data_IF_467198851973
#
_entry.id   IF_467198851973
#
_cell.length_a   1.000
_cell.length_b   1.000
_cell.length_c   1.000
_cell.angle_alpha   90.00
_cell.angle_beta   90.00
_cell.angle_gamma   90.00
#
_symmetry.space_group_name_H-M   'P 1'
#
loop_
_entity.id
_entity.type
_entity.pdbx_description
1 polymer ?
#
# COMPACT_ATOMS: atom_id res chain seq x y z
N UNK A 1 -21.17 -9.54 -5.78
CA UNK A 1 -21.61 -8.32 -5.45
C UNK A 1 -20.72 -7.49 -5.97
N UNK A 2 -21.26 -6.74 -6.78
CA UNK A 2 -20.31 -5.55 -7.29
C UNK A 2 -19.53 -4.96 -6.04
N UNK A 3 -17.88 -4.67 -6.20
CA UNK A 3 -16.93 -3.71 -5.83
C UNK A 3 -16.60 -2.50 -5.85
N UNK A 4 -16.95 -1.37 -5.41
CA UNK A 4 -16.35 0.01 -5.26
C UNK A 4 -15.44 0.21 -4.63
N UNK A 5 -14.18 0.54 -5.47
CA UNK A 5 -13.29 0.88 -4.55
C UNK A 5 -13.13 2.02 -3.44
N UNK A 6 -12.68 1.80 -2.18
CA UNK A 6 -12.41 2.20 -1.10
C UNK A 6 -11.99 3.73 -1.28
N UNK A 7 -10.53 3.70 -1.92
CA UNK A 7 -10.02 5.06 -1.96
C UNK A 7 -10.85 6.53 -2.24
N UNK A 8 -10.71 7.66 -1.77
CA UNK A 8 -11.38 8.44 -2.07
C UNK A 8 -11.31 9.43 -2.92
N UNK A 9 -11.75 9.67 -3.66
CA UNK A 9 -12.24 10.31 -5.07
C UNK A 9 -12.07 9.08 -6.38
N UNK A 10 -11.84 7.45 -6.07
CA UNK A 10 -11.98 6.31 -6.66
C UNK A 10 -13.22 5.66 -7.05
N UNK A 11 -14.00 5.94 -8.02
CA UNK A 11 -14.91 5.64 -9.17
C UNK A 11 -14.30 3.69 -9.80
N UNK A 12 -13.60 3.40 -9.31
CA UNK A 12 -13.19 2.04 -9.88
C UNK A 12 -14.31 0.86 -9.33
N UNK A 13 -15.33 0.25 -10.46
CA UNK A 13 -16.09 -1.00 -9.96
C UNK A 13 -16.19 -2.22 -10.37
N UNK A 14 -15.93 -3.08 -9.72
CA UNK A 14 -15.40 -4.44 -10.22
C UNK A 14 -16.12 -4.72 -11.54
N UNK A 15 -17.79 -4.51 -11.39
CA UNK A 15 -18.43 -5.30 -12.51
C UNK A 15 -17.75 -4.34 -13.96
N UNK A 16 -18.15 -3.16 -13.93
CA UNK A 16 -17.84 -2.17 -15.20
C UNK A 16 -16.33 -2.29 -15.45
N UNK A 17 -15.29 -2.25 -14.25
CA UNK A 17 -13.83 -1.79 -14.69
C UNK A 17 -13.05 -3.07 -14.76
N UNK A 18 -13.41 -3.56 -15.72
CA UNK A 18 -12.52 -5.07 -15.71
C UNK A 18 -10.67 -5.36 -15.82
N UNK A 19 -10.27 -4.49 -15.57
CA UNK A 19 -8.87 -4.45 -15.82
C UNK A 19 -8.47 -4.62 -14.47
N UNK A 20 -8.73 -4.77 -13.31
CA UNK A 20 -8.01 -4.00 -11.81
C UNK A 20 -8.50 -5.33 -11.16
N UNK A 21 -7.55 -5.69 -10.20
CA UNK A 21 -7.97 -6.73 -8.86
C UNK A 21 -8.32 -5.70 -7.72
N UNK A 22 -8.82 -6.45 -7.25
CA UNK A 22 -9.49 -5.26 -5.99
C UNK A 22 -9.18 -6.51 -4.52
N UNK A 23 -8.26 -5.59 -3.80
CA UNK A 23 -7.69 -6.23 -2.36
C UNK A 23 -8.18 -5.92 -1.41
N UNK A 24 -8.29 -6.74 -0.86
CA UNK A 24 -9.11 -6.18 1.18
C UNK A 24 -7.78 -5.34 2.04
N UNK A 25 -8.83 -4.75 2.46
CA UNK A 25 -7.66 -4.05 3.63
C UNK A 25 -7.74 -4.69 4.78
N UNK A 26 -6.42 -4.74 5.02
CA UNK A 26 -5.89 -5.89 6.12
C UNK A 26 -6.49 -6.03 7.65
N UNK A 27 -6.82 -6.96 8.13
CA UNK A 27 -7.38 -7.59 9.70
C UNK A 27 -6.23 -7.35 10.24
N UNK A 28 -6.83 -7.09 11.91
CA UNK A 28 -5.69 -7.41 12.55
C UNK A 28 -5.19 -8.65 13.23
N UNK A 29 -4.06 -8.96 13.31
CA UNK A 29 -4.16 -10.58 13.00
C UNK A 29 -3.36 -10.93 14.65
N UNK A 30 -4.34 -11.09 15.64
CA UNK A 30 -4.05 -11.60 17.10
C UNK A 30 -3.69 -12.75 17.56
N UNK A 31 -3.35 -13.80 16.45
CA UNK A 31 -3.31 -14.81 17.10
C UNK A 31 -2.04 -15.81 16.58
N UNK A 32 -0.99 -14.73 16.00
CA UNK A 32 0.39 -15.28 15.20
C UNK A 32 1.41 -14.71 16.03
N UNK A 33 1.59 -14.42 17.54
CA UNK A 33 2.34 -13.51 17.77
C UNK A 33 2.56 -11.75 18.00
N UNK A 34 3.43 -11.80 19.13
CA UNK A 34 3.34 -10.02 19.17
C UNK A 34 3.84 -8.92 18.04
N UNK A 35 4.72 -9.94 17.21
CA UNK A 35 5.43 -9.50 15.87
C UNK A 35 4.21 -9.16 14.98
N UNK A 36 3.61 -10.02 14.54
CA UNK A 36 2.45 -10.35 13.44
C UNK A 36 1.51 -8.83 13.71
N UNK A 37 0.67 -8.88 15.17
CA UNK A 37 -0.07 -8.43 15.80
C UNK A 37 0.36 -6.90 15.60
N UNK A 38 1.30 -6.27 15.88
CA UNK A 38 1.62 -5.16 15.86
C UNK A 38 2.19 -4.47 13.96
N UNK A 39 2.54 -5.69 13.47
CA UNK A 39 2.86 -5.30 11.90
C UNK A 39 1.44 -5.24 11.35
N UNK A 40 0.61 -5.79 11.49
CA UNK A 40 -0.82 -5.82 11.15
C UNK A 40 -1.63 -4.59 11.38
N UNK A 41 -2.03 -3.99 13.02
CA UNK A 41 -1.95 -3.06 13.31
C UNK A 41 -1.73 -2.15 12.38
N UNK A 42 -0.28 -1.39 12.35
CA UNK A 42 0.51 -0.91 11.86
C UNK A 42 0.00 -0.75 10.23
N UNK A 43 -0.23 -1.78 9.63
CA UNK A 43 -0.42 -1.90 8.45
C UNK A 43 -1.59 -1.28 8.03
N UNK A 44 -2.68 -1.46 8.71
CA UNK A 44 -4.37 -1.78 8.83
C UNK A 44 -4.08 0.24 9.09
N UNK A 45 -3.40 0.77 9.99
CA UNK A 45 -3.48 1.76 10.36
C UNK A 45 -3.38 3.12 9.11
N UNK A 46 -2.20 2.64 8.50
CA UNK A 46 -1.42 3.43 7.28
C UNK A 46 -2.44 3.02 6.01
N UNK A 47 -3.08 1.66 5.73
CA UNK A 47 -4.00 1.79 5.06
C UNK A 47 -5.27 2.62 5.07
N UNK A 48 -5.92 2.93 6.41
CA UNK A 48 -7.07 3.76 6.75
C UNK A 48 -6.69 5.27 6.07
N UNK A 49 -5.39 5.33 6.64
CA UNK A 49 -4.47 7.02 6.76
C UNK A 49 -4.81 7.20 5.22
N UNK A 50 -4.35 6.72 3.84
CA UNK A 50 -3.82 6.63 2.80
C UNK A 50 -5.47 6.29 1.95
N UNK A 51 -6.28 5.80 2.63
CA UNK A 51 -7.39 5.66 2.10
C UNK A 51 -8.44 7.22 2.19
N UNK A 52 -8.08 7.63 3.02
CA UNK A 52 -8.42 9.29 3.51
C UNK A 52 -10.21 8.97 3.48
N UNK A 53 -10.92 8.07 4.19
CA UNK A 53 -12.59 8.09 4.44
C UNK A 53 -12.59 8.89 5.88
N UNK A 54 -13.66 9.42 5.77
CA UNK A 54 -13.94 9.87 7.28
C UNK A 54 -14.59 8.46 7.66
N UNK A 55 -14.75 8.39 9.09
CA UNK A 55 -15.11 7.14 9.95
C UNK A 55 -16.59 7.51 9.62
N UNK A 56 -17.51 8.21 9.17
CA UNK A 56 -18.83 8.19 8.81
C UNK A 56 -18.93 6.91 7.70
N UNK A 57 -17.87 7.03 7.02
CA UNK A 57 -17.93 6.60 5.76
C UNK A 57 -17.48 5.20 5.29
N UNK A 58 -16.20 4.89 6.10
CA UNK A 58 -15.39 4.05 6.22
C UNK A 58 -15.17 3.52 7.67
N UNK A 59 -16.63 3.13 7.83
CA UNK A 59 -16.57 2.31 9.87
C UNK A 59 -15.82 1.15 10.03
N UNK A 60 -15.37 0.60 10.98
CA UNK A 60 -14.81 -0.60 11.19
C UNK A 60 -15.23 -1.98 10.53
N UNK A 61 -17.16 -1.93 10.48
CA UNK A 61 -17.36 -3.00 9.98
C UNK A 61 -17.81 -2.71 8.58
N UNK A 62 -17.63 -1.43 7.65
CA UNK A 62 -17.89 -1.59 6.59
C UNK A 62 -16.35 -1.82 5.98
N UNK A 63 -15.24 -0.96 6.74
CA UNK A 63 -13.65 -1.61 6.24
C UNK A 63 -13.50 -3.12 6.04
N UNK A 64 -13.78 -4.18 6.60
CA UNK A 64 -13.90 -5.20 6.78
C UNK A 64 -14.12 -5.72 5.33
N UNK A 65 -15.10 -5.03 4.87
CA UNK A 65 -15.65 -5.81 3.48
C UNK A 65 -15.06 -5.08 2.28
N UNK A 66 -14.36 -3.64 2.51
CA UNK A 66 -14.09 -2.81 1.31
C UNK A 66 -12.80 -3.60 0.35
N UNK A 67 -12.60 -2.58 -0.14
CA UNK A 67 -11.47 -3.05 -1.30
C UNK A 67 -10.86 -1.77 -1.67
N UNK A 68 -9.77 -2.09 -2.30
CA UNK A 68 -8.52 -1.14 -2.78
C UNK A 68 -8.42 -1.90 -4.32
N UNK A 69 -8.51 -1.18 -5.58
CA UNK A 69 -8.06 -1.61 -6.49
C UNK A 69 -6.62 -1.52 -7.16
N UNK A 70 -6.37 -1.98 -7.83
CA UNK A 70 -4.81 -2.71 -8.16
C UNK A 70 -3.67 -0.94 -8.66
N UNK A 71 -5.10 -0.05 -8.92
CA UNK A 71 -4.75 0.83 -9.32
C UNK A 71 -3.61 1.90 -8.38
N UNK A 72 -3.91 1.57 -7.32
CA UNK A 72 -3.38 2.35 -6.13
C UNK A 72 -2.01 1.90 -5.64
N UNK A 73 -1.92 0.87 -5.95
CA UNK A 73 -0.33 0.05 -5.77
C UNK A 73 1.22 -0.16 -7.29
N UNK A 74 1.87 0.26 -7.41
CA UNK A 74 2.92 0.02 -8.04
C UNK A 74 3.47 -0.86 -8.64
N UNK A 75 2.64 -2.11 -7.58
CA UNK A 75 2.90 -3.88 -9.09
C UNK A 75 1.45 -4.09 -9.09
N UNK A 76 0.70 -3.48 -8.63
CA UNK A 76 -0.84 -3.55 -8.92
C UNK A 76 -1.29 -4.57 -7.75
N UNK A 77 -0.51 -4.75 -7.06
CA UNK A 77 -1.26 -5.89 -5.32
C UNK A 77 -0.32 -5.11 -4.16
N UNK A 78 -0.66 -5.73 -3.26
CA UNK A 78 -0.40 -4.94 -1.55
C UNK A 78 0.68 -6.16 -1.66
N UNK A 79 1.85 -5.50 -0.71
CA UNK A 79 3.36 -6.41 -0.70
C UNK A 79 3.12 -7.64 0.31
N UNK A 80 3.66 -8.21 0.78
CA UNK A 80 3.86 -9.14 1.78
C UNK A 80 3.41 -7.92 3.34
N UNK A 81 2.97 -9.10 4.65
CA UNK A 81 2.94 -8.52 5.76
C UNK A 81 4.32 -7.70 6.52
N UNK A 82 5.41 -8.77 5.70
CA UNK A 82 6.85 -8.44 7.07
C UNK A 82 7.33 -7.36 5.75
N UNK A 83 6.88 -7.54 4.26
CA UNK A 83 7.68 -6.51 3.52
C UNK A 83 7.44 -5.27 3.83
N UNK A 84 7.32 -4.61 5.51
CA UNK A 84 6.92 -3.44 5.55
C UNK A 84 7.69 -2.18 5.34
N UNK A 85 8.71 -2.53 4.31
CA UNK A 85 9.30 -1.11 3.36
C UNK A 85 9.44 -0.96 2.08
N UNK A 86 8.81 -2.10 1.76
CA UNK A 86 7.90 -2.11 0.51
C UNK A 86 7.00 -1.24 0.51
N UNK A 87 7.27 0.14 -0.96
CA UNK A 87 6.49 0.96 -1.13
C UNK A 87 4.66 1.04 -1.69
N UNK A 88 4.68 -1.01 -1.68
CA UNK A 88 3.31 -1.42 -2.04
C UNK A 88 2.87 -1.82 -0.52
N UNK A 89 3.17 -2.22 0.52
CA UNK A 89 2.89 -2.45 1.71
C UNK A 89 1.41 -1.61 1.84
N UNK A 90 1.00 -0.90 1.19
CA UNK A 90 0.30 0.16 1.71
C UNK A 90 0.07 0.98 0.35
N UNK A 91 -1.53 1.44 -0.25
CA UNK A 91 -1.72 1.84 -1.28
C UNK A 91 -1.13 3.47 -1.34
N UNK A 92 -0.57 4.05 -2.34
CA UNK A 92 0.55 5.36 -2.14
C UNK A 92 0.07 5.53 -3.83
N UNK A 93 -0.39 5.39 -4.63
CA UNK A 93 -0.91 5.83 -6.19
C UNK A 93 -1.92 6.25 -5.69
N UNK A 94 -2.19 7.59 -6.37
CA UNK A 94 -3.17 7.68 -7.30
C UNK A 94 -5.05 8.07 -5.78
N UNK A 95 -4.31 8.71 -4.56
CA UNK A 95 -5.42 8.95 -3.83
C UNK A 95 -6.15 9.71 -3.76
N UNK A 96 -6.52 10.79 -4.53
CA UNK A 96 -6.98 11.60 -5.07
C UNK A 96 -7.07 12.99 -3.91
N UNK A 97 -5.75 12.40 -2.84
CA UNK A 97 -5.81 13.50 -1.77
C UNK A 97 -3.99 13.81 -2.00
N UNK A 98 -3.72 14.88 -1.70
CA UNK A 98 -2.33 14.96 -1.11
C UNK A 98 -1.50 15.14 0.36
N UNK A 99 -2.74 14.96 0.87
CA UNK A 99 -2.97 13.77 2.17
C UNK A 99 -2.08 12.81 2.98
N UNK A 100 -0.79 12.36 2.66
CA UNK A 100 -0.14 11.23 2.44
C UNK A 100 1.09 11.48 3.12
N UNK A 101 1.24 10.35 4.61
CA UNK A 101 2.37 11.24 5.12
C UNK A 101 3.63 10.37 4.14
N UNK A 102 4.27 11.31 3.32
CA UNK A 102 4.99 10.71 2.46
C UNK A 102 6.52 10.49 2.89
N UNK A 103 6.47 11.73 4.11
CA UNK A 103 7.72 12.02 4.75
C UNK A 103 8.68 10.56 4.91
N UNK A 104 8.19 9.44 5.36
CA UNK A 104 8.77 8.40 5.90
C UNK A 104 9.22 7.81 4.31
N UNK A 105 8.12 7.49 3.65
CA UNK A 105 7.83 6.72 2.03
C UNK A 105 8.96 6.95 1.63
N UNK A 106 8.81 8.67 0.63
CA UNK A 106 10.05 9.44 0.21
C UNK A 106 11.94 9.16 0.67
N UNK A 107 11.39 9.27 2.16
CA UNK A 107 13.15 8.92 2.49
C UNK A 107 13.82 7.70 2.41
N UNK A 108 12.49 6.56 2.07
CA UNK A 108 13.02 5.64 2.08
C UNK A 108 13.00 4.76 0.90
N UNK A 109 12.56 5.59 -0.65
CA UNK A 109 12.70 5.35 -1.76
C UNK A 109 14.13 5.57 -2.29
N UNK A 110 14.17 7.23 -1.85
CA UNK A 110 15.75 7.86 -1.89
C UNK A 110 16.59 7.04 -1.25
N UNK A 111 16.82 6.45 0.21
CA UNK A 111 17.87 5.33 0.25
C UNK A 111 17.69 4.40 -0.07
N UNK A 112 16.85 3.45 -0.90
CA UNK A 112 16.40 2.59 -1.86
C UNK A 112 17.20 2.83 -2.75
N UNK A 113 16.89 3.72 -3.59
CA UNK A 113 17.44 4.12 -5.00
C UNK A 113 19.10 4.41 -5.11
N UNK A 114 19.61 5.41 -3.65
CA UNK A 114 20.75 5.46 -3.64
C UNK A 114 21.60 3.84 -3.46
N UNK A 115 20.92 2.99 -2.75
CA UNK A 115 22.05 1.56 -2.73
C UNK A 115 22.04 1.18 -3.86
N UNK A 116 20.87 0.89 -4.76
CA UNK A 116 20.71 0.75 -6.25
C UNK A 116 21.95 1.34 -7.05
N UNK A 117 22.16 2.64 -7.28
CA UNK A 117 23.17 3.64 -7.70
C UNK A 117 24.10 3.17 -7.33
N UNK A 118 24.95 2.87 -5.98
CA UNK A 118 25.63 1.96 -5.75
C UNK A 118 26.38 1.03 -6.13
N UNK A 119 25.52 -0.41 -5.90
CA UNK A 119 25.68 -1.28 -6.67
C UNK A 119 26.22 -0.83 -8.74
N UNK A 120 25.34 -0.35 -8.93
CA UNK A 120 25.07 -0.51 -10.31
C UNK A 120 26.68 0.12 -10.45
N UNK A 121 27.26 1.38 -10.22
CA UNK A 121 28.35 1.88 -10.06
C UNK A 121 29.89 0.63 -9.57
N UNK A 122 29.45 -0.26 -8.47
CA UNK A 122 30.39 -1.03 -8.64
C UNK A 122 30.76 -1.78 -9.50
N UNK A 123 29.36 -2.01 -10.23
CA UNK A 123 29.53 -3.28 -11.44
C UNK A 123 30.17 -2.44 -12.16
N UNK A 124 29.62 -1.57 -12.65
CA UNK A 124 30.31 -0.71 -13.50
C UNK A 124 31.91 -0.32 -13.56
N UNK A 125 32.36 -0.51 -12.38
CA UNK A 125 34.05 -0.11 -11.92
C UNK A 125 34.70 -1.41 -12.03
N UNK A 126 34.24 -2.43 -11.57
CA UNK A 126 34.22 -3.42 -11.90
C UNK A 126 34.62 -4.09 -13.37
N UNK A 127 34.36 -3.82 -14.32
CA UNK A 127 34.11 -4.08 -15.42
C UNK A 127 35.41 -3.40 -16.46
N UNK A 128 36.14 -2.88 -15.62
CA UNK A 128 37.34 -2.18 -16.48
C UNK A 128 38.41 -2.86 -15.96
N UNK A 129 38.92 -3.90 -17.01
CA UNK A 129 40.04 -4.66 -17.03
C UNK A 129 40.34 -4.73 -18.19
#
# INVERSE_FOLDING_TARGET
MPVLCAVYGCGHNSKRDKGYSYHRIPKMIESQGEKTRLLSEERRRVWLANINRSLADLTPSKSTFSRVCSLHFISGKPASLYSFTDPDWAPTQHLGHNKVDITLGVARSVRAAERNNKRIKIEEDGYSI
#
